data_IF_064583430441
#
_entry.id   IF_064583430441
#
_cell.length_a   1.000
_cell.length_b   1.000
_cell.length_c   1.000
_cell.angle_alpha   90.00
_cell.angle_beta   90.00
_cell.angle_gamma   90.00
#
_symmetry.space_group_name_H-M   'P 1'
#
loop_
_entity.id
_entity.type
_entity.pdbx_description
1 polymer ?
#
# COMPACT_ATOMS: atom_id res chain seq x y z
N UNK A 1 -18.64 31.51 8.01
CA UNK A 1 -18.40 31.52 6.68
C UNK A 1 -16.83 30.97 6.68
N UNK A 2 -16.47 30.17 6.88
CA UNK A 2 -15.16 29.74 6.46
C UNK A 2 -14.65 28.85 5.68
N UNK A 3 -14.03 29.53 4.76
CA UNK A 3 -13.67 28.44 3.45
C UNK A 3 -12.72 27.94 3.50
N UNK A 4 -12.55 26.06 4.36
CA UNK A 4 -11.69 25.91 4.23
C UNK A 4 -10.69 25.38 2.94
N UNK A 5 -9.86 26.18 2.97
CA UNK A 5 -9.07 25.99 1.97
C UNK A 5 -8.28 24.32 1.74
N UNK A 6 -8.29 23.75 0.80
CA UNK A 6 -7.94 22.73 0.72
C UNK A 6 -5.76 22.99 0.15
N UNK A 7 -5.67 22.69 1.31
CA UNK A 7 -4.18 22.12 1.55
C UNK A 7 -3.64 21.24 0.02
N UNK A 8 -3.31 21.93 -0.79
CA UNK A 8 -2.19 21.52 -1.82
C UNK A 8 -1.05 21.14 -1.70
N UNK A 9 -0.79 19.86 -1.27
CA UNK A 9 0.46 19.89 -1.55
C UNK A 9 1.47 19.65 -2.13
N UNK A 10 2.71 20.24 -1.77
CA UNK A 10 3.58 20.66 -2.88
C UNK A 10 4.07 19.43 -3.54
N UNK A 11 3.81 19.20 -4.54
CA UNK A 11 4.67 18.15 -5.42
C UNK A 11 5.82 18.30 -5.42
N UNK A 12 6.88 17.86 -5.10
CA UNK A 12 8.50 18.67 -4.95
C UNK A 12 8.92 17.73 -6.93
N UNK A 13 9.61 18.65 -7.38
CA UNK A 13 9.94 19.09 -8.62
C UNK A 13 11.01 17.57 -8.66
N UNK A 14 10.87 16.77 -10.17
CA UNK A 14 12.03 15.72 -10.52
C UNK A 14 12.09 16.68 -11.37
N UNK A 15 13.81 16.92 -11.40
CA UNK A 15 14.55 17.14 -12.43
C UNK A 15 15.88 17.04 -12.54
N UNK A 16 16.25 16.15 -13.30
CA UNK A 16 17.75 16.49 -13.92
C UNK A 16 17.25 15.40 -15.46
N UNK A 17 16.89 16.08 -16.69
CA UNK A 17 16.33 16.36 -17.76
C UNK A 17 14.88 16.68 -17.77
N UNK A 18 15.03 17.73 -18.88
CA UNK A 18 13.69 18.76 -19.05
C UNK A 18 12.35 17.93 -19.34
N UNK A 19 11.15 17.74 -18.87
CA UNK A 19 9.72 16.92 -19.12
C UNK A 19 9.79 16.05 -19.52
N UNK A 20 10.35 14.98 -19.04
CA UNK A 20 10.37 13.47 -19.67
C UNK A 20 9.46 12.96 -18.99
N UNK A 21 8.41 12.22 -20.02
CA UNK A 21 7.16 11.52 -19.67
C UNK A 21 6.55 10.93 -18.49
N UNK A 22 5.66 11.16 -18.66
CA UNK A 22 4.62 10.69 -17.33
C UNK A 22 3.72 9.42 -17.73
N UNK A 23 4.07 8.46 -17.28
CA UNK A 23 3.53 7.16 -17.73
C UNK A 23 2.05 7.65 -18.01
N UNK A 24 1.15 6.51 -18.90
CA UNK A 24 -0.21 6.75 -19.02
C UNK A 24 -0.96 6.09 -17.52
N UNK A 25 -0.22 5.71 -16.75
CA UNK A 25 -0.64 4.76 -15.67
C UNK A 25 -0.18 6.02 -14.56
N UNK A 26 0.57 6.79 -14.67
CA UNK A 26 0.96 7.68 -12.97
C UNK A 26 -0.49 8.97 -13.33
N UNK A 27 -0.36 9.25 -14.94
CA UNK A 27 -2.08 10.43 -15.07
C UNK A 27 -3.18 9.88 -14.74
N UNK A 28 -3.36 7.93 -14.93
CA UNK A 28 -4.38 7.95 -14.36
C UNK A 28 -4.87 7.78 -12.47
N UNK A 29 -3.40 7.13 -12.23
CA UNK A 29 -3.48 7.12 -10.64
C UNK A 29 -3.70 8.18 -10.09
N UNK A 30 -3.22 9.28 -10.58
CA UNK A 30 -3.55 10.92 -10.31
C UNK A 30 -4.51 11.38 -9.98
N UNK A 31 -5.40 11.42 -10.96
CA UNK A 31 -7.10 11.54 -11.14
C UNK A 31 -7.56 10.53 -10.68
N UNK A 32 -7.66 9.54 -10.43
CA UNK A 32 -8.15 8.79 -9.09
C UNK A 32 -8.09 8.99 -8.11
N UNK A 33 -7.14 9.01 -7.80
CA UNK A 33 -6.84 9.45 -6.51
C UNK A 33 -7.29 10.91 -5.89
N UNK A 34 -6.96 11.84 -7.19
CA UNK A 34 -8.26 13.00 -6.54
C UNK A 34 -9.59 12.68 -6.70
N UNK A 35 -10.29 12.19 -7.04
CA UNK A 35 -11.65 11.99 -8.03
C UNK A 35 -12.03 11.14 -6.44
N UNK A 36 -11.14 10.50 -5.87
CA UNK A 36 -11.49 9.40 -4.24
C UNK A 36 -10.56 9.41 -3.53
N UNK A 37 -11.09 10.81 -2.30
CA UNK A 37 -10.34 11.33 -1.41
C UNK A 37 -10.40 10.04 -0.22
N UNK A 38 -11.97 9.04 0.16
CA UNK A 38 -11.43 8.15 0.92
C UNK A 38 -10.59 6.93 0.52
N UNK A 39 -10.13 6.75 -0.58
CA UNK A 39 -9.18 6.08 -1.28
C UNK A 39 -7.80 5.58 -0.33
N UNK A 40 -7.06 7.09 0.51
CA UNK A 40 -6.06 7.16 1.32
C UNK A 40 -6.50 6.14 2.58
N UNK A 41 -7.66 7.05 3.09
CA UNK A 41 -8.49 6.12 4.20
C UNK A 41 -8.19 4.59 4.23
N UNK A 42 -8.74 3.94 3.15
CA UNK A 42 -9.47 2.71 2.52
C UNK A 42 -7.48 1.79 2.84
N UNK A 43 -6.75 2.89 1.73
CA UNK A 43 -5.32 1.60 1.76
C UNK A 43 -4.49 1.70 3.02
N UNK A 44 -4.68 2.83 4.13
CA UNK A 44 -4.19 2.83 5.31
C UNK A 44 -5.37 1.70 5.99
N UNK A 45 -6.59 1.82 6.51
CA UNK A 45 -6.60 1.03 6.35
C UNK A 45 -6.57 -0.87 6.04
N UNK A 46 -6.39 -1.54 4.85
CA UNK A 46 -6.03 -1.88 4.61
C UNK A 46 -4.32 -2.47 4.46
N UNK A 47 -3.68 -1.50 4.94
CA UNK A 47 -2.06 -1.38 5.28
C UNK A 47 -1.81 -1.75 6.89
N UNK A 48 -2.58 -1.64 7.77
CA UNK A 48 -3.01 -2.11 9.10
C UNK A 48 -3.47 -3.43 9.46
N UNK A 49 -4.62 -3.38 8.63
CA UNK A 49 -4.87 -5.27 8.71
C UNK A 49 -4.14 -6.16 8.14
N UNK A 50 -3.65 -6.32 7.21
CA UNK A 50 -2.44 -7.48 6.89
C UNK A 50 -0.75 -7.08 7.35
N UNK A 51 -0.13 -5.76 7.50
CA UNK A 51 1.01 -5.46 7.36
C UNK A 51 1.55 -5.22 9.07
N UNK A 52 0.28 -4.65 9.91
CA UNK A 52 0.24 -4.34 11.25
C UNK A 52 -0.11 -5.53 12.21
N UNK A 53 -0.34 -6.73 11.12
CA UNK A 53 -0.86 -7.92 12.32
C UNK A 53 -0.27 -8.00 13.64
N UNK A 54 -0.74 -8.15 14.10
CA UNK A 54 -0.39 -8.35 15.74
C UNK A 54 0.02 -9.77 15.87
N UNK A 55 0.64 -10.70 15.36
CA UNK A 55 0.68 -11.93 16.07
C UNK A 55 0.89 -12.45 17.31
N UNK A 56 0.66 -13.43 18.01
CA UNK A 56 0.50 -13.98 19.28
C UNK A 56 1.70 -14.90 18.54
N UNK A 57 2.85 -14.67 19.16
CA UNK A 57 4.17 -15.56 19.29
C UNK A 57 3.69 -17.22 19.77
N UNK A 58 3.28 -16.86 20.82
CA UNK A 58 2.57 -18.32 21.53
C UNK A 58 1.91 -19.37 20.75
N UNK A 59 1.14 -18.95 19.92
CA UNK A 59 0.00 -19.50 19.11
C UNK A 59 0.68 -19.70 17.49
N UNK A 60 1.96 -18.80 17.00
CA UNK A 60 2.62 -19.26 15.82
C UNK A 60 3.88 -19.92 16.87
N UNK A 61 4.16 -20.15 17.69
CA UNK A 61 5.29 -21.24 17.87
C UNK A 61 4.74 -22.80 18.23
N UNK A 62 3.06 -22.69 18.86
CA UNK A 62 2.18 -24.03 18.99
C UNK A 62 2.34 -24.73 17.22
N UNK A 63 1.90 -23.80 16.13
CA UNK A 63 1.45 -23.74 14.38
C UNK A 63 3.10 -24.33 14.38
N UNK A 64 3.87 -23.74 14.21
CA UNK A 64 5.50 -24.38 14.01
C UNK A 64 5.46 -25.65 14.70
N UNK A 65 5.24 -26.22 16.19
CA UNK A 65 5.50 -27.33 16.47
C UNK A 65 4.66 -28.72 15.78
N UNK A 66 3.04 -28.07 16.04
CA UNK A 66 2.36 -28.85 14.87
C UNK A 66 2.51 -29.18 13.56
N UNK A 67 3.28 -28.60 12.69
CA UNK A 67 3.61 -28.44 11.22
C UNK A 67 3.84 -29.68 11.05
N UNK A 68 3.85 -30.31 10.43
CA UNK A 68 4.44 -31.82 9.73
C UNK A 68 5.47 -30.93 8.15
N UNK A 69 6.51 -31.35 8.31
CA UNK A 69 7.40 -31.02 7.31
C UNK A 69 7.12 -31.34 6.06
N UNK A 70 6.43 -30.02 4.89
CA UNK A 70 6.57 -30.81 3.55
C UNK A 70 7.58 -31.29 3.04
N UNK A 71 7.49 -32.26 1.98
CA UNK A 71 8.52 -32.63 0.97
C UNK A 71 9.03 -31.42 0.69
N UNK A 72 10.21 -30.93 0.18
CA UNK A 72 10.41 -30.17 -0.37
C UNK A 72 10.53 -29.83 -1.71
N UNK A 73 9.91 -31.31 -2.68
CA UNK A 73 9.50 -31.31 -4.17
C UNK A 73 8.24 -32.65 -4.47
N UNK A 74 7.41 -31.37 -5.04
CA UNK A 74 6.34 -32.86 -5.32
C UNK A 74 7.33 -33.54 -6.94
N UNK A 75 7.29 -34.74 -6.86
CA UNK A 75 7.57 -35.04 -8.61
C UNK A 75 6.17 -35.42 -8.84
N UNK A 76 5.86 -35.09 -10.38
CA UNK A 76 4.66 -35.51 -10.86
C UNK A 76 4.24 -36.85 -11.26
#
# INVERSE_FOLDING_TARGET
METGGRVMKPQGEYRVGHGGYVSEYQQFLNRYTAEHPSLEEDQLRGWYIWWDHQVDFNELDKERKDTVPDKPYHYE
#
